data_IF_688802165587
#
_entry.id   IF_688802165587
#
_cell.length_a   1.000
_cell.length_b   1.000
_cell.length_c   1.000
_cell.angle_alpha   90.00
_cell.angle_beta   90.00
_cell.angle_gamma   90.00
#
_symmetry.space_group_name_H-M   'P 1'
#
loop_
_entity.id
_entity.type
_entity.pdbx_description
1 polymer ?
#
# COMPACT_ATOMS: atom_id res chain seq x y z
N UNK A 1 -13.42 3.97 15.74
CA UNK A 1 -12.00 3.41 15.33
C UNK A 1 -10.83 4.18 15.16
N UNK A 2 -9.86 3.39 16.12
CA UNK A 2 -8.79 4.00 15.96
C UNK A 2 -7.79 3.41 14.89
N UNK A 3 -7.36 3.69 13.81
CA UNK A 3 -6.73 3.16 12.60
C UNK A 3 -4.74 4.07 13.41
N UNK A 4 -4.06 3.44 14.50
CA UNK A 4 -3.02 4.18 14.35
C UNK A 4 -1.69 3.05 13.65
N UNK A 5 -2.03 1.90 13.61
CA UNK A 5 -0.95 1.32 12.88
C UNK A 5 -1.11 0.51 11.43
N UNK A 6 -0.38 0.51 10.65
CA UNK A 6 -0.25 0.00 9.08
C UNK A 6 0.28 -1.35 9.82
N UNK A 7 -0.46 -2.60 9.24
CA UNK A 7 -0.11 -3.61 9.16
C UNK A 7 0.95 -4.17 9.00
N UNK A 8 1.92 -5.08 9.87
CA UNK A 8 2.92 -5.58 9.42
C UNK A 8 2.96 -6.29 8.30
N UNK A 9 3.84 -6.87 7.41
CA UNK A 9 4.49 -7.02 6.11
C UNK A 9 3.59 -8.90 5.92
N UNK A 10 2.57 -8.81 5.33
CA UNK A 10 1.93 -10.10 5.19
C UNK A 10 3.35 -11.58 4.92
N UNK A 11 3.85 -11.23 4.11
CA UNK A 11 5.53 -12.14 3.67
C UNK A 11 6.23 -12.26 5.23
N UNK A 12 6.54 -11.51 5.73
CA UNK A 12 8.14 -11.57 6.76
C UNK A 12 7.33 -11.03 8.13
N UNK A 13 6.24 -10.16 8.48
CA UNK A 13 5.77 -9.69 9.63
C UNK A 13 6.98 -8.27 9.77
N UNK A 14 7.50 -8.01 9.05
CA UNK A 14 8.20 -6.79 9.43
C UNK A 14 7.79 -5.62 9.15
N UNK A 15 8.31 -4.04 9.76
CA UNK A 15 7.52 -3.20 9.30
C UNK A 15 7.27 -2.20 7.74
N UNK A 16 6.23 -1.73 7.73
CA UNK A 16 5.97 -1.09 6.59
C UNK A 16 5.62 -0.20 6.38
N UNK A 17 5.93 1.29 5.83
CA UNK A 17 5.92 2.42 5.44
C UNK A 17 4.77 2.12 4.17
N UNK A 18 3.96 3.47 4.58
CA UNK A 18 3.28 4.03 3.79
C UNK A 18 3.32 5.46 2.83
N UNK A 19 3.82 5.77 1.84
CA UNK A 19 4.38 7.11 1.47
C UNK A 19 3.74 7.42 -0.14
N UNK A 20 3.49 8.78 0.16
CA UNK A 20 3.13 9.07 -1.73
C UNK A 20 4.41 9.20 -2.21
N UNK A 21 4.46 8.31 -3.46
CA UNK A 21 5.79 8.80 -4.47
C UNK A 21 4.81 8.96 -5.97
N UNK A 22 5.81 10.59 -6.27
CA UNK A 22 5.39 10.63 -7.51
C UNK A 22 5.60 9.78 -8.71
N UNK A 23 4.45 9.52 -9.21
CA UNK A 23 4.53 8.98 -10.14
C UNK A 23 5.05 10.06 -12.06
N UNK A 24 6.30 9.68 -12.99
CA UNK A 24 6.90 10.76 -13.26
C UNK A 24 6.52 10.01 -14.92
N UNK A 25 5.50 8.75 -14.66
CA UNK A 25 5.21 8.89 -16.27
C UNK A 25 4.96 9.34 -16.78
N UNK A 26 5.98 9.66 -18.01
CA UNK A 26 5.44 10.68 -18.96
C UNK A 26 5.32 12.22 -18.73
N UNK A 27 6.84 12.44 -19.66
CA UNK A 27 7.18 14.51 -19.49
C UNK A 27 6.29 14.93 -19.52
N UNK A 28 4.55 14.78 -19.34
CA UNK A 28 3.67 15.50 -19.02
C UNK A 28 3.05 16.25 -17.80
N UNK A 29 3.54 17.57 -17.42
CA UNK A 29 3.47 18.12 -16.28
C UNK A 29 1.73 17.94 -16.04
N UNK A 30 1.09 18.22 -16.35
CA UNK A 30 -0.40 18.03 -16.85
C UNK A 30 -1.02 16.79 -16.15
N UNK A 31 -0.05 15.59 -16.75
CA UNK A 31 -0.32 14.16 -16.31
C UNK A 31 0.37 13.40 -14.64
N UNK A 32 1.10 14.48 -14.08
CA UNK A 32 1.52 14.18 -12.47
C UNK A 32 0.64 13.64 -12.20
N UNK A 33 0.88 12.52 -11.64
CA UNK A 33 0.33 11.07 -10.11
C UNK A 33 1.03 11.15 -9.29
N UNK A 34 0.23 11.05 -7.92
CA UNK A 34 0.90 10.38 -7.14
C UNK A 34 0.30 8.70 -6.42
N UNK A 35 1.37 8.10 -6.32
CA UNK A 35 1.07 6.37 -6.03
C UNK A 35 1.17 6.33 -4.28
N UNK A 36 0.12 6.29 -3.75
CA UNK A 36 0.42 5.45 -2.30
C UNK A 36 1.13 3.96 -2.73
N UNK A 37 2.96 3.93 -2.08
CA UNK A 37 3.10 2.56 -1.77
C UNK A 37 3.53 2.21 -0.47
N UNK A 38 3.21 1.36 -0.62
CA UNK A 38 3.55 0.42 0.88
C UNK A 38 4.59 -0.37 0.85
N UNK A 39 5.52 0.18 1.25
CA UNK A 39 7.20 -1.12 1.24
C UNK A 39 7.07 -1.32 2.41
N UNK A 40 7.58 -2.53 2.66
CA UNK A 40 8.39 -2.99 3.63
C UNK A 40 9.97 -2.80 4.15
N UNK A 41 10.22 -2.36 5.25
CA UNK A 41 11.43 -2.03 5.38
C UNK A 41 12.66 -3.28 5.59
N UNK A 42 11.93 -4.57 5.93
CA UNK A 42 12.37 -5.64 6.07
C UNK A 42 12.87 -6.34 4.85
N UNK A 43 11.85 -7.25 3.76
CA UNK A 43 12.01 -7.80 2.77
C UNK A 43 11.70 -6.87 2.05
N UNK A 44 11.88 -5.56 1.56
CA UNK A 44 11.06 -5.16 0.23
C UNK A 44 10.25 -5.10 -0.25
N UNK A 45 9.36 -5.89 0.09
CA UNK A 45 8.29 -6.20 -0.26
C UNK A 45 7.57 -4.64 -0.84
N UNK A 46 7.01 -4.20 -1.60
CA UNK A 46 6.53 -3.08 -2.03
C UNK A 46 5.06 -3.39 -2.88
N UNK A 47 3.96 -2.73 -2.71
CA UNK A 47 2.85 -2.76 -3.15
C UNK A 47 1.76 -1.41 -3.31
N UNK A 48 1.28 -1.25 -4.35
CA UNK A 48 0.97 0.25 -4.81
C UNK A 48 -0.81 0.00 -3.92
N UNK A 49 -0.78 0.91 -3.22
CA UNK A 49 -2.30 1.65 -2.15
C UNK A 49 -3.13 2.48 -3.25
N UNK A 50 -2.70 2.75 -4.49
CA UNK A 50 -3.45 3.75 -5.70
C UNK A 50 -2.90 4.81 -6.08
N UNK A 51 -3.93 5.81 -6.86
CA UNK A 51 -3.34 6.74 -7.31
C UNK A 51 -4.07 8.10 -6.73
N UNK A 52 -3.94 9.23 -7.26
CA UNK A 52 -4.33 10.56 -6.98
C UNK A 52 -3.24 11.61 -8.18
N UNK A 53 -3.99 12.70 -8.78
CA UNK A 53 -3.58 13.76 -8.85
C UNK A 53 -2.87 14.60 -7.96
N UNK A 54 -2.99 14.99 -6.64
CA UNK A 54 -2.34 15.14 -5.49
C UNK A 54 -2.27 14.36 -4.65
N UNK A 55 -1.39 14.78 -3.31
CA UNK A 55 -1.11 13.91 -2.15
C UNK A 55 -2.57 14.28 -1.43
N UNK A 56 -3.31 13.60 -0.90
CA UNK A 56 -4.69 13.71 -0.30
C UNK A 56 -4.72 12.61 1.37
N UNK A 57 -4.12 13.21 2.15
CA UNK A 57 -4.82 12.55 3.49
C UNK A 57 -5.46 11.50 3.51
N UNK A 58 -7.24 12.01 3.21
CA UNK A 58 -8.02 11.22 3.17
C UNK A 58 -7.81 9.78 2.70
N UNK A 59 -6.84 9.65 1.63
CA UNK A 59 -6.98 8.51 0.32
C UNK A 59 -6.23 7.75 0.79
N UNK A 60 -4.61 8.20 1.37
CA UNK A 60 -3.66 7.59 2.23
C UNK A 60 -4.30 6.76 3.64
N UNK A 61 -5.45 7.36 3.86
CA UNK A 61 -5.98 6.23 5.04
C UNK A 61 -6.94 5.67 4.67
N UNK A 62 -7.95 5.70 3.53
CA UNK A 62 -8.20 4.45 3.11
C UNK A 62 -8.03 3.70 2.46
N UNK A 63 -6.49 3.99 1.80
CA UNK A 63 -5.09 2.92 1.22
C UNK A 63 -4.81 2.27 2.50
N UNK A 64 -4.34 2.80 3.82
CA UNK A 64 -4.19 1.94 4.59
C UNK A 64 -5.43 0.97 5.22
N UNK A 65 -6.32 1.49 5.24
CA UNK A 65 -7.15 0.33 5.63
C UNK A 65 -7.33 -0.74 4.14
N UNK A 66 -7.26 -0.01 3.56
CA UNK A 66 -7.53 -1.37 2.53
C UNK A 66 -5.85 -2.28 2.53
N UNK A 67 -4.78 -2.02 2.92
CA UNK A 67 -3.95 -2.38 3.46
C UNK A 67 -3.86 -3.88 4.57
N UNK A 68 -4.28 -3.14 5.44
CA UNK A 68 -4.66 -3.37 6.21
C UNK A 68 -6.03 -4.86 6.34
N UNK A 69 -7.10 -4.27 5.94
CA UNK A 69 -7.59 -5.81 5.70
C UNK A 69 -7.70 -7.13 4.89
N UNK A 70 -6.10 -6.62 3.80
CA UNK A 70 -5.60 -7.90 3.03
C UNK A 70 -4.59 -8.21 4.00
N UNK A 71 -3.62 -7.51 4.51
CA UNK A 71 -2.52 -8.40 5.94
C UNK A 71 -3.70 -8.77 6.80
N UNK A 72 -4.93 -8.76 7.15
CA UNK A 72 -5.65 -9.49 8.07
C UNK A 72 -6.73 -10.91 7.56
N UNK A 73 -6.12 -10.62 5.96
CA UNK A 73 -6.65 -11.69 5.54
C UNK A 73 -8.44 -11.89 4.94
N UNK A 74 -8.88 -10.89 4.84
CA UNK A 74 -10.09 -10.28 4.38
C UNK A 74 -10.70 -11.14 3.15
N UNK A 75 -11.35 -11.89 3.36
CA UNK A 75 -12.20 -12.51 1.99
C UNK A 75 -12.23 -12.06 1.03
N UNK A 76 -12.26 -10.79 0.63
CA UNK A 76 -12.51 -9.85 -0.50
C UNK A 76 -11.00 -9.66 -1.31
N UNK A 77 -9.47 -9.72 -0.08
CA UNK A 77 -8.44 -10.00 -0.68
C UNK A 77 -7.44 -11.44 -0.42
N UNK A 78 -7.87 -12.52 -0.51
CA UNK A 78 -7.72 -13.68 -0.06
C UNK A 78 -6.41 -14.03 -1.34
N UNK A 79 -6.81 -13.46 -2.28
CA UNK A 79 -5.52 -14.61 -3.54
C UNK A 79 -4.74 -13.32 -3.46
N UNK A 80 -4.74 -11.94 -3.08
CA UNK A 80 -4.02 -10.93 -3.03
C UNK A 80 -2.78 -11.06 -1.55
N UNK A 81 -3.67 -11.46 -0.48
CA UNK A 81 -2.77 -12.14 0.53
C UNK A 81 -1.82 -13.35 0.62
N UNK A 82 -2.33 -14.71 -0.71
CA UNK A 82 -1.99 -15.85 -0.72
C UNK A 82 -0.90 -15.38 -1.25
N UNK A 83 -0.72 -14.32 -2.43
CA UNK A 83 -0.18 -14.32 -3.18
C UNK A 83 1.15 -13.84 -2.49
N UNK A 84 0.93 -12.48 -1.54
CA UNK A 84 1.98 -11.81 -1.14
C UNK A 84 2.95 -12.39 0.13
N UNK A 85 2.12 -13.37 0.81
CA UNK A 85 2.39 -13.80 1.68
C UNK A 85 3.07 -15.14 1.20
N UNK A 86 3.64 -14.95 0.25
CA UNK A 86 4.16 -16.50 -0.75
C UNK A 86 3.13 -17.50 -0.81
N UNK A 87 2.80 -17.71 -1.89
CA UNK A 87 2.13 -19.34 -2.21
C UNK A 87 3.03 -20.19 -1.58
N UNK A 88 2.69 -20.68 -0.91
CA UNK A 88 2.83 -22.14 -0.53
C UNK A 88 1.88 -23.05 -1.14
#
# INVERSE_FOLDING_TARGET
>A
MKFHRISPCPRCGGKVRAKWERDEVLALPEYTFFIVMFRCTACGLSLDGGCSRKPAPYQLQRSIVVWNRVCNGDKCFTLLYKILAGGR
#
